data_IF_454836749132
#
_entry.id   IF_454836749132
#
_cell.length_a   1.000
_cell.length_b   1.000
_cell.length_c   1.000
_cell.angle_alpha   90.00
_cell.angle_beta   90.00
_cell.angle_gamma   90.00
#
_symmetry.space_group_name_H-M   'P 1'
#
loop_
_entity.id
_entity.type
_entity.pdbx_description
1 polymer ?
#
# COMPACT_ATOMS: atom_id res chain seq x y z
N UNK A 1 6.97 7.29 22.74
CA UNK A 1 6.97 6.93 21.56
C UNK A 1 6.84 8.70 21.00
N UNK A 2 8.17 9.10 20.21
CA UNK A 2 7.83 10.65 20.12
C UNK A 2 6.92 10.43 18.81
N UNK A 3 6.75 11.90 18.19
CA UNK A 3 5.96 11.47 16.75
C UNK A 3 6.69 11.64 15.69
N UNK A 4 8.22 12.06 15.77
CA UNK A 4 9.01 11.12 14.71
C UNK A 4 9.24 9.73 14.71
N UNK A 5 8.94 8.86 15.75
CA UNK A 5 8.46 7.40 15.35
C UNK A 5 7.60 7.10 15.30
N UNK A 6 6.48 7.37 15.50
CA UNK A 6 5.28 7.48 14.34
C UNK A 6 5.25 7.43 12.94
N UNK A 7 5.79 8.59 12.43
CA UNK A 7 6.37 9.30 11.16
C UNK A 7 6.73 8.20 10.51
N UNK A 8 7.99 8.01 10.94
CA UNK A 8 8.77 6.39 10.28
C UNK A 8 8.29 5.55 10.18
N UNK A 9 7.58 4.70 11.05
CA UNK A 9 6.81 3.90 11.26
C UNK A 9 5.68 3.25 10.20
N UNK A 10 4.52 4.85 9.95
CA UNK A 10 3.83 5.51 8.90
C UNK A 10 4.59 5.33 7.41
N UNK A 11 5.75 5.51 7.38
CA UNK A 11 6.43 6.32 6.00
C UNK A 11 6.80 4.35 5.72
N UNK A 12 7.34 3.78 6.87
CA UNK A 12 7.67 2.76 6.23
C UNK A 12 6.48 1.52 5.73
N UNK A 13 5.18 1.70 6.29
CA UNK A 13 3.88 0.80 6.12
C UNK A 13 3.31 1.59 4.69
N UNK A 14 3.80 2.86 4.48
CA UNK A 14 3.52 3.19 3.04
C UNK A 14 4.00 2.65 2.14
N UNK A 15 5.32 2.64 2.60
CA UNK A 15 6.87 1.63 1.58
C UNK A 15 6.57 0.14 1.45
N UNK A 16 5.90 -0.31 2.06
CA UNK A 16 5.48 -1.93 2.29
C UNK A 16 4.11 -1.82 1.27
N UNK A 17 3.06 -1.16 1.16
CA UNK A 17 2.05 -0.81 0.71
C UNK A 17 2.18 -0.80 -0.94
N UNK A 18 3.24 0.17 -1.16
CA UNK A 18 3.73 0.44 -2.63
C UNK A 18 4.05 -0.49 -3.13
N UNK A 19 5.06 -1.53 -2.92
CA UNK A 19 6.04 -2.75 -2.89
C UNK A 19 5.31 -3.71 -3.55
N UNK A 20 3.99 -3.92 -2.01
CA UNK A 20 2.89 -4.94 -2.54
C UNK A 20 2.23 -4.72 -4.06
N UNK A 21 1.91 -3.20 -3.80
CA UNK A 21 0.84 -2.92 -5.51
C UNK A 21 1.96 -3.46 -6.96
N UNK A 22 3.00 -2.31 -6.51
CA UNK A 22 3.77 -3.00 -8.03
C UNK A 22 4.23 -4.43 -8.15
N UNK A 23 4.38 -4.74 -7.18
CA UNK A 23 4.30 -6.87 -7.40
C UNK A 23 3.13 -7.76 -7.87
N UNK A 24 1.78 -6.94 -7.19
CA UNK A 24 0.70 -7.46 -7.78
C UNK A 24 0.80 -6.95 -9.82
N UNK A 25 0.79 -5.26 -9.54
CA UNK A 25 1.06 -5.02 -11.26
C UNK A 25 1.80 -5.92 -12.03
N UNK A 26 2.99 -6.01 -11.39
CA UNK A 26 4.19 -6.37 -12.44
C UNK A 26 3.83 -8.45 -12.78
N UNK A 27 2.97 -9.23 -11.97
CA UNK A 27 2.54 -10.43 -11.76
C UNK A 27 1.23 -10.36 -12.84
N UNK A 28 0.22 -9.45 -12.62
CA UNK A 28 -0.93 -9.14 -13.83
C UNK A 28 -0.38 -8.89 -15.07
N UNK A 29 0.86 -8.35 -15.58
CA UNK A 29 1.74 -8.24 -17.15
C UNK A 29 1.70 -9.60 -17.12
N UNK A 30 1.86 -10.77 -16.68
CA UNK A 30 2.27 -11.67 -17.43
C UNK A 30 1.24 -12.35 -18.31
N UNK A 31 1.52 -12.39 -19.34
CA UNK A 31 0.36 -13.01 -20.49
C UNK A 31 -0.19 -13.71 -20.18
N UNK A 32 0.17 -14.82 -19.48
CA UNK A 32 -0.95 -15.80 -19.55
C UNK A 32 -1.54 -16.59 -18.17
N UNK A 33 -1.45 -15.56 -17.33
CA UNK A 33 -2.53 -15.76 -16.25
C UNK A 33 -3.56 -17.15 -16.41
N UNK A 34 -3.85 -17.77 -15.70
CA UNK A 34 -5.35 -18.17 -15.53
C UNK A 34 -6.33 -17.06 -14.86
N UNK A 35 -7.74 -17.51 -15.16
CA UNK A 35 -8.93 -16.37 -14.81
C UNK A 35 -8.75 -16.50 -13.12
N UNK A 36 -8.71 -17.67 -12.23
CA UNK A 36 -8.29 -17.64 -11.27
C UNK A 36 -7.15 -17.00 -10.85
N UNK A 37 -5.87 -16.72 -11.14
CA UNK A 37 -4.69 -15.82 -10.65
C UNK A 37 -5.04 -14.56 -11.12
N UNK A 38 -5.66 -14.16 -12.48
CA UNK A 38 -5.87 -12.83 -12.38
C UNK A 38 -7.12 -12.00 -11.24
N UNK A 39 -8.05 -13.22 -11.18
CA UNK A 39 -8.87 -12.27 -10.43
C UNK A 39 -8.29 -12.24 -8.41
N UNK A 40 -7.43 -13.23 -8.43
CA UNK A 40 -6.17 -13.53 -7.09
C UNK A 40 -5.31 -11.41 -7.30
N UNK A 41 -4.78 -11.66 -8.84
CA UNK A 41 -3.68 -10.26 -8.54
C UNK A 41 -5.08 -9.33 -8.70
N UNK A 42 -6.18 -9.51 -8.94
CA UNK A 42 -7.04 -8.02 -8.21
C UNK A 42 -7.71 -7.89 -7.30
N UNK A 43 -7.76 -8.52 -6.59
CA UNK A 43 -8.01 -8.46 -5.07
C UNK A 43 -6.88 -7.68 -4.05
N UNK A 44 -5.71 -8.62 -4.19
CA UNK A 44 -4.58 -8.45 -3.82
C UNK A 44 -4.55 -6.75 -4.61
N UNK A 45 -4.06 -6.28 -5.76
CA UNK A 45 -4.05 -4.93 -6.01
C UNK A 45 -5.34 -4.08 -5.52
N UNK A 46 -6.19 -4.41 -4.94
CA UNK A 46 -7.54 -3.91 -4.33
C UNK A 46 -7.07 -3.60 -2.74
N UNK A 47 -6.83 -4.64 -2.32
CA UNK A 47 -6.46 -4.50 -0.58
C UNK A 47 -4.99 -3.75 -0.41
N UNK A 48 -3.97 -3.83 -1.91
CA UNK A 48 -2.70 -2.70 -1.21
C UNK A 48 -3.19 -1.24 -2.09
N UNK A 49 -4.09 -0.85 -2.56
CA UNK A 49 -4.77 0.81 -2.74
C UNK A 49 -5.17 0.77 -1.27
N UNK A 50 -6.25 -0.22 -0.95
CA UNK A 50 -7.24 0.32 1.05
C UNK A 50 -6.09 0.43 1.95
N UNK A 51 -4.84 -0.25 2.09
CA UNK A 51 -4.25 -0.15 2.58
C UNK A 51 -2.76 1.50 2.40
N UNK A 52 -2.72 1.81 1.27
CA UNK A 52 -1.93 2.94 0.44
C UNK A 52 -3.02 4.23 1.06
N UNK A 53 -4.27 4.14 0.75
CA UNK A 53 -4.93 5.49 1.06
C UNK A 53 -5.13 5.56 2.64
N UNK A 54 -5.17 4.55 3.65
CA UNK A 54 -5.14 4.51 5.00
C UNK A 54 -4.33 5.22 5.29
N UNK A 55 -2.84 4.55 5.08
CA UNK A 55 -1.48 5.04 5.60
C UNK A 55 -1.24 6.48 5.09
N UNK A 56 -1.45 7.12 3.75
CA UNK A 56 -1.82 8.34 3.58
C UNK A 56 -2.50 9.41 4.00
N UNK A 57 -3.87 8.94 4.66
CA UNK A 57 -4.44 9.63 5.47
C UNK A 57 -3.92 9.58 7.06
N UNK A 58 -3.42 9.18 7.03
CA UNK A 58 -2.51 8.52 8.24
C UNK A 58 -1.51 9.64 8.45
N UNK A 59 -1.01 9.58 7.83
CA UNK A 59 0.62 10.53 7.70
C UNK A 59 -0.13 11.93 7.65
N UNK A 60 -1.03 12.24 6.63
CA UNK A 60 -1.71 13.45 6.24
C UNK A 60 -2.19 14.30 7.45
N UNK A 61 -3.07 13.16 7.85
CA UNK A 61 -3.45 13.42 10.12
C UNK A 61 -2.25 13.87 10.78
N UNK A 62 -0.95 13.23 10.86
CA UNK A 62 -0.30 13.32 11.49
C UNK A 62 0.64 14.75 11.37
N UNK A 63 1.05 14.75 9.96
CA UNK A 63 1.31 16.35 9.79
C UNK A 63 0.89 17.32 9.55
N UNK A 64 -0.82 17.24 9.75
CA UNK A 64 -1.32 17.99 9.86
C UNK A 64 -1.83 18.44 11.66
N UNK A 65 -1.92 17.46 12.35
CA UNK A 65 -1.83 17.75 13.90
C UNK A 65 -0.50 18.19 14.61
N UNK A 66 0.51 18.44 13.70
CA UNK A 66 1.90 19.13 14.03
C UNK A 66 2.21 20.77 14.23
N UNK A 67 0.91 21.08 13.64
CA UNK A 67 0.91 22.89 12.92
C UNK A 67 -0.33 22.92 14.06
#
# INVERSE_FOLDING_TARGET
>A
MTNSDTLRDLLSDLEAALEDHSFALHTARRAALPLQERLAVVRASRASRERLEAAQQALERAAGSAT
#
